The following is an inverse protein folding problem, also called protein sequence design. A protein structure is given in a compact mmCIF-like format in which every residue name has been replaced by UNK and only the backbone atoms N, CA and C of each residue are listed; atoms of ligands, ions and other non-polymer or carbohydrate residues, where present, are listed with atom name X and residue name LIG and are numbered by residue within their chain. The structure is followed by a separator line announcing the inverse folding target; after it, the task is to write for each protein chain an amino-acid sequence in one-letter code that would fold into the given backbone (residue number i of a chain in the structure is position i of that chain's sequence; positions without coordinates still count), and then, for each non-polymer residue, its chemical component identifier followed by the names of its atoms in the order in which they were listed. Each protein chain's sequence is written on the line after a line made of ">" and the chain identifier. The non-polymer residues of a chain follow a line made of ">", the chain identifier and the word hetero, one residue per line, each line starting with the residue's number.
data_IF_582060004118
#
_entry.id   IF_582060004118
#
_cell.length_a   1.000
_cell.length_b   1.000
_cell.length_c   1.000
_cell.angle_alpha   90.00
_cell.angle_beta   90.00
_cell.angle_gamma   90.00
#
_symmetry.space_group_name_H-M   'P 1'
#
loop_
_entity.id
_entity.type
_entity.pdbx_description
1 polymer ?
#
# COMPACT_ATOMS: atom_id res chain seq x y z
N UNK A 1 64.84 35.16 -28.59
CA UNK A 1 64.38 34.98 -30.14
C UNK A 1 63.08 34.42 -30.39
N UNK A 2 62.30 34.96 -31.18
CA UNK A 2 61.01 34.96 -31.76
C UNK A 2 60.03 34.37 -31.23
N UNK A 3 58.78 34.46 -31.38
CA UNK A 3 57.36 34.84 -31.83
C UNK A 3 57.39 33.68 -32.40
N UNK A 4 55.37 33.58 -32.00
CA UNK A 4 54.74 33.64 -32.65
C UNK A 4 53.14 32.72 -32.00
N UNK A 5 52.68 33.49 -32.50
CA UNK A 5 51.14 32.56 -32.32
C UNK A 5 50.09 31.68 -33.33
N UNK A 6 49.37 31.24 -32.99
CA UNK A 6 48.33 30.44 -34.10
C UNK A 6 46.71 30.48 -33.40
N UNK A 7 46.17 31.49 -33.69
CA UNK A 7 44.30 31.01 -33.20
C UNK A 7 44.35 29.54 -33.97
N UNK A 8 43.52 29.04 -33.43
CA UNK A 8 42.68 27.69 -34.01
C UNK A 8 41.07 28.15 -33.63
N UNK A 9 40.00 29.07 -34.49
CA UNK A 9 38.55 28.60 -33.81
C UNK A 9 38.41 27.20 -33.81
N UNK A 10 38.08 26.66 -32.87
CA UNK A 10 36.67 25.32 -32.78
C UNK A 10 35.11 25.68 -32.66
N UNK A 11 34.47 25.31 -33.55
CA UNK A 11 33.13 25.84 -33.53
C UNK A 11 32.97 24.67 -32.17
N UNK A 12 32.11 25.07 -31.77
CA UNK A 12 31.25 23.84 -30.74
C UNK A 12 29.95 23.79 -31.04
N UNK A 13 29.99 22.64 -31.30
CA UNK A 13 28.82 21.79 -32.17
C UNK A 13 27.93 21.75 -30.79
N UNK A 14 26.48 21.39 -30.64
CA UNK A 14 25.58 21.11 -29.48
C UNK A 14 24.87 20.24 -29.67
N UNK A 15 25.54 18.90 -29.50
CA UNK A 15 25.37 17.87 -30.11
C UNK A 15 23.94 17.59 -28.96
N UNK A 16 23.00 17.60 -29.25
CA UNK A 16 21.80 16.69 -28.14
C UNK A 16 22.06 15.71 -28.23
N UNK A 17 22.64 14.72 -27.78
CA UNK A 17 22.59 13.40 -26.82
C UNK A 17 21.41 12.81 -26.44
N UNK A 18 20.03 12.19 -27.02
CA UNK A 18 19.57 12.29 -26.51
C UNK A 18 19.84 10.91 -25.44
N UNK A 19 19.47 10.71 -24.27
CA UNK A 19 19.79 10.40 -23.22
C UNK A 19 18.88 9.06 -23.56
N UNK A 20 18.73 7.92 -23.14
CA UNK A 20 17.64 6.24 -23.59
C UNK A 20 17.31 6.77 -21.94
N UNK A 21 16.14 6.36 -22.20
CA UNK A 21 15.14 6.33 -20.66
C UNK A 21 15.25 5.15 -20.88
N UNK A 22 16.07 4.82 -19.41
CA UNK A 22 15.86 3.41 -19.31
C UNK A 22 14.63 3.02 -18.25
N UNK A 23 13.58 2.20 -18.99
CA UNK A 23 12.39 1.81 -18.58
C UNK A 23 12.59 1.02 -18.22
N UNK A 24 12.48 1.24 -16.34
CA UNK A 24 12.48 0.75 -15.47
C UNK A 24 11.30 -1.08 -15.92
N UNK A 25 11.41 -2.27 -16.14
CA UNK A 25 10.92 -3.20 -16.51
C UNK A 25 10.19 -3.10 -14.79
N UNK A 26 9.10 -2.81 -15.02
CA UNK A 26 8.35 -3.58 -13.99
C UNK A 26 8.39 -5.15 -13.92
N UNK A 27 8.97 -6.04 -13.23
CA UNK A 27 9.02 -7.28 -13.21
C UNK A 27 7.21 -7.75 -12.44
N UNK A 28 6.47 -8.16 -13.88
CA UNK A 28 5.16 -8.73 -13.29
C UNK A 28 5.62 -10.06 -12.25
N UNK A 29 5.31 -9.50 -11.15
CA UNK A 29 4.73 -10.06 -9.74
C UNK A 29 4.08 -11.40 -10.25
N UNK A 30 4.56 -12.67 -10.20
CA UNK A 30 3.94 -14.17 -10.53
C UNK A 30 2.71 -14.40 -9.61
N UNK A 31 2.55 -13.59 -8.46
CA UNK A 31 1.40 -13.83 -7.46
C UNK A 31 0.47 -12.76 -7.73
N UNK A 32 -0.62 -13.29 -6.93
CA UNK A 32 -1.62 -12.86 -6.90
C UNK A 32 -1.60 -12.06 -5.10
N UNK A 33 -2.59 -11.16 -5.25
CA UNK A 33 -2.54 -10.43 -3.89
C UNK A 33 -4.44 -10.13 -3.65
N UNK A 34 -5.11 -10.63 -2.64
CA UNK A 34 -6.27 -10.04 -2.25
C UNK A 34 -6.13 -9.69 -0.62
N UNK A 35 -7.39 -8.09 -0.69
CA UNK A 35 -7.05 -7.62 0.68
C UNK A 35 -8.71 -7.38 0.92
N UNK A 36 -9.06 -7.64 2.14
CA UNK A 36 -10.37 -7.67 2.55
C UNK A 36 -10.35 -6.84 3.84
N UNK A 37 -10.80 -5.16 3.77
CA UNK A 37 -10.98 -4.54 5.13
C UNK A 37 -12.26 -4.41 5.88
N UNK A 38 -11.64 -4.77 7.06
CA UNK A 38 -12.87 -4.46 8.29
C UNK A 38 -12.81 -2.99 8.88
N UNK A 39 -13.55 -2.52 8.77
CA UNK A 39 -13.69 -0.93 9.54
C UNK A 39 -14.64 -1.40 10.85
N UNK A 40 -14.24 -0.53 11.97
CA UNK A 40 -15.18 -0.90 13.19
C UNK A 40 -15.48 0.91 13.31
N UNK A 41 -16.37 1.43 13.07
CA UNK A 41 -16.54 2.85 13.22
C UNK A 41 -17.53 3.74 14.65
N UNK A 42 -17.19 4.77 14.62
CA UNK A 42 -17.82 5.38 15.27
C UNK A 42 -20.05 5.58 15.10
N UNK A 43 -20.64 6.11 15.75
CA UNK A 43 -22.13 6.32 15.62
C UNK A 43 -21.94 7.32 14.48
N UNK A 44 -21.07 8.13 14.24
CA UNK A 44 -20.78 9.30 13.24
C UNK A 44 -20.14 9.02 11.88
N UNK A 45 -19.63 7.67 12.24
CA UNK A 45 -18.76 6.78 10.89
C UNK A 45 -17.65 7.57 10.84
N UNK A 46 -17.13 7.81 11.78
CA UNK A 46 -15.78 8.18 11.92
C UNK A 46 -14.97 6.39 12.25
N UNK A 47 -13.77 5.81 11.85
CA UNK A 47 -13.07 5.27 11.96
C UNK A 47 -12.20 4.75 13.15
N UNK A 48 -12.37 3.87 13.58
CA UNK A 48 -11.87 3.47 15.01
C UNK A 48 -10.77 2.49 14.91
N UNK A 49 -11.08 1.56 14.38
CA UNK A 49 -9.90 0.58 13.89
C UNK A 49 -10.32 -0.02 12.87
N UNK A 50 -9.36 -0.66 12.29
CA UNK A 50 -9.42 -1.18 11.00
C UNK A 50 -7.92 -2.82 11.14
N UNK A 51 -8.99 -3.96 11.30
CA UNK A 51 -8.39 -4.90 10.68
C UNK A 51 -8.08 -5.55 8.99
N UNK A 52 -7.43 -5.73 8.17
CA UNK A 52 -7.10 -5.96 7.31
C UNK A 52 -6.62 -7.68 7.21
N UNK A 53 -7.58 -8.38 6.28
CA UNK A 53 -7.49 -10.02 5.83
C UNK A 53 -6.89 -10.12 4.70
N UNK A 54 -5.63 -10.58 4.54
CA UNK A 54 -4.65 -10.32 2.97
C UNK A 54 -4.47 -12.39 3.11
N UNK A 55 -4.91 -12.33 1.52
CA UNK A 55 -4.51 -13.74 1.07
C UNK A 55 -3.68 -13.72 -0.27
N UNK A 56 -2.79 -14.01 0.17
CA UNK A 56 -1.18 -14.19 -1.20
C UNK A 56 -1.11 -15.46 -2.39
N UNK A 57 -1.48 -15.60 -3.17
CA UNK A 57 -1.38 -16.86 -3.86
C UNK A 57 -0.64 -16.80 -4.94
N UNK A 58 0.44 -17.88 -5.12
CA UNK A 58 1.21 -18.20 -5.97
C UNK A 58 1.57 -19.86 -6.55
N UNK A 59 1.53 -19.88 -7.97
CA UNK A 59 1.86 -21.03 -7.95
C UNK A 59 3.04 -21.91 -7.51
N UNK A 60 3.25 -23.15 -6.79
CA UNK A 60 4.44 -23.51 -6.70
C UNK A 60 5.05 -23.03 -5.37
N UNK A 61 6.34 -23.07 -4.53
CA UNK A 61 6.68 -23.18 -3.78
C UNK A 61 7.53 -21.84 -3.60
N UNK A 62 7.95 -20.95 -4.39
CA UNK A 62 8.55 -19.99 -4.03
C UNK A 62 8.34 -18.94 -3.78
N UNK A 63 8.69 -18.01 -2.28
CA UNK A 63 8.75 -17.08 -1.39
C UNK A 63 8.18 -16.28 -2.40
N UNK A 64 6.56 -15.32 -0.98
CA UNK A 64 6.41 -14.41 -1.95
C UNK A 64 6.83 -13.10 -1.16
N UNK A 65 6.87 -11.95 -1.70
CA UNK A 65 7.39 -10.96 -0.96
C UNK A 65 6.55 -9.74 -1.35
N UNK A 66 5.34 -9.52 0.13
CA UNK A 66 4.73 -9.15 0.02
C UNK A 66 5.22 -7.66 0.83
N UNK A 67 4.93 -6.20 0.56
CA UNK A 67 4.93 -4.68 1.03
C UNK A 67 4.23 -4.61 1.52
N UNK A 68 4.28 -4.74 3.27
CA UNK A 68 2.71 -4.48 3.67
C UNK A 68 3.47 -3.19 4.81
N UNK A 69 2.11 -2.51 4.96
CA UNK A 69 2.15 -1.90 6.54
C UNK A 69 1.73 -1.67 7.07
N UNK A 70 0.75 -2.52 7.24
CA UNK A 70 0.35 -3.24 8.65
C UNK A 70 0.92 -3.58 9.72
N UNK A 71 0.98 -3.33 10.76
CA UNK A 71 1.20 -3.89 12.04
C UNK A 71 0.90 -4.90 12.63
N UNK A 72 0.69 -5.55 13.75
CA UNK A 72 0.25 -6.60 14.80
C UNK A 72 -0.22 -7.70 13.51
N UNK A 73 0.83 -8.25 12.25
CA UNK A 73 0.69 -9.19 11.34
C UNK A 73 0.69 -10.59 12.37
N UNK A 74 -0.30 -11.22 11.69
CA UNK A 74 -0.06 -13.05 12.32
C UNK A 74 -0.68 -13.87 11.17
N UNK A 75 0.10 -14.83 11.01
CA UNK A 75 -1.09 -16.15 10.31
C UNK A 75 -1.94 -16.40 10.59
N UNK A 76 -2.98 -16.74 10.03
CA UNK A 76 -4.21 -17.30 9.95
C UNK A 76 -4.65 -18.47 9.39
N UNK A 77 -3.79 -19.05 8.83
CA UNK A 77 -4.31 -20.41 8.32
C UNK A 77 -2.94 -20.86 7.97
N UNK A 78 -2.74 -22.38 8.11
CA UNK A 78 -1.74 -22.76 7.96
C UNK A 78 -0.18 -22.59 9.00
N UNK A 79 0.91 -23.22 8.63
CA UNK A 79 1.82 -23.00 9.67
C UNK A 79 3.53 -22.24 8.63
N UNK A 80 2.82 -21.44 7.66
CA UNK A 80 3.81 -20.31 6.77
C UNK A 80 4.23 -19.47 7.64
N UNK A 81 5.51 -18.96 8.20
CA UNK A 81 6.27 -18.39 8.48
C UNK A 81 6.75 -16.91 7.66
N UNK A 82 6.88 -15.97 8.00
CA UNK A 82 7.27 -14.82 7.26
C UNK A 82 8.73 -14.23 8.45
N UNK A 83 9.65 -13.52 7.11
CA UNK A 83 10.68 -12.53 7.53
C UNK A 83 10.51 -11.15 7.42
N UNK A 84 10.63 -10.52 8.00
CA UNK A 84 10.77 -9.07 7.46
C UNK A 84 12.32 -8.85 7.44
N UNK A 85 12.22 -8.00 6.10
CA UNK A 85 13.62 -7.65 5.72
C UNK A 85 13.77 -5.97 5.88
N UNK A 86 15.19 -5.89 5.43
CA UNK A 86 15.75 -4.78 5.81
C UNK A 86 14.88 -3.22 5.57
N UNK A 87 13.93 -3.20 4.27
CA UNK A 87 12.99 -2.35 3.58
C UNK A 87 11.92 -1.98 4.44
N UNK A 88 11.48 -3.00 5.22
CA UNK A 88 10.46 -3.66 5.79
C UNK A 88 9.38 -4.79 4.87
N UNK A 89 9.69 -4.98 3.45
CA UNK A 89 8.47 -5.97 3.44
C UNK A 89 9.08 -7.30 4.15
N UNK A 90 7.58 -8.28 3.76
CA UNK A 90 7.86 -9.44 4.59
C UNK A 90 8.09 -10.36 3.23
N UNK A 91 9.07 -11.61 3.40
CA UNK A 91 9.44 -12.59 2.98
C UNK A 91 9.04 -13.67 3.79
N UNK A 92 7.61 -14.32 2.80
CA UNK A 92 6.73 -15.12 3.54
C UNK A 92 7.17 -16.70 2.56
N UNK A 93 7.38 -17.88 3.35
CA UNK A 93 7.76 -18.82 2.99
C UNK A 93 6.20 -19.76 2.44
N UNK A 94 6.18 -19.56 1.27
CA UNK A 94 4.60 -19.87 0.59
C UNK A 94 4.77 -21.71 0.70
N UNK A 95 5.54 -22.62 0.67
CA UNK A 95 5.30 -23.77 1.18
C UNK A 95 4.55 -24.70 -0.26
N UNK A 96 4.14 -24.20 -1.39
CA UNK A 96 2.99 -24.11 -2.09
C UNK A 96 1.25 -23.95 -2.06
N UNK A 97 1.07 -23.26 -0.71
CA UNK A 97 -0.40 -23.31 -0.26
C UNK A 97 -0.88 -21.75 -0.50
N UNK A 98 -1.71 -21.06 -0.15
CA UNK A 98 -1.94 -19.92 -0.27
C UNK A 98 -1.78 -19.24 1.01
N UNK A 99 -0.65 -17.95 1.25
CA UNK A 99 -0.80 -16.88 2.55
C UNK A 99 -1.93 -16.70 2.84
N UNK A 100 -2.64 -16.83 4.49
CA UNK A 100 -3.35 -16.33 4.82
C UNK A 100 -2.64 -15.54 5.63
N UNK A 101 -3.01 -13.89 5.97
CA UNK A 101 -2.75 -13.25 7.50
C UNK A 101 -3.57 -12.07 7.43
N UNK A 102 -3.04 -11.42 8.67
CA UNK A 102 -4.42 -10.46 9.30
C UNK A 102 -3.36 -9.72 9.97
N UNK A 103 -3.51 -8.14 9.77
CA UNK A 103 -2.60 -7.43 10.42
C UNK A 103 -3.66 -6.05 10.53
N UNK A 104 -3.12 -5.28 11.43
CA UNK A 104 -3.91 -3.80 11.79
C UNK A 104 -3.53 -2.37 10.84
N UNK A 105 -4.69 -1.48 10.33
CA UNK A 105 -3.95 -0.85 9.90
C UNK A 105 -4.44 0.60 10.88
N UNK A 106 -3.96 1.51 10.68
CA UNK A 106 -3.97 3.16 11.15
C UNK A 106 -5.43 3.41 10.17
N UNK A 107 -6.35 4.13 10.83
CA UNK A 107 -8.01 4.70 10.74
C UNK A 107 -7.30 5.52 9.11
N UNK A 108 -6.42 6.65 9.67
CA UNK A 108 -6.37 7.46 8.86
C UNK A 108 -5.18 7.04 7.71
N UNK A 109 -5.26 6.17 7.34
CA UNK A 109 -4.60 5.22 5.69
C UNK A 109 -5.84 4.93 5.35
N UNK A 110 -7.21 4.55 5.37
CA UNK A 110 -8.61 4.60 4.71
C UNK A 110 -8.61 5.75 3.21
N UNK A 111 -8.15 4.80 2.09
CA UNK A 111 -8.85 5.72 0.75
C UNK A 111 -10.05 6.47 0.69
N UNK A 112 -10.99 6.17 1.77
CA UNK A 112 -12.54 6.78 1.95
C UNK A 112 -12.85 6.89 3.14
N UNK A 113 -13.69 7.98 3.67
CA UNK A 113 -14.28 8.47 4.85
C UNK A 113 -15.63 7.96 4.35
N UNK A 114 -15.95 7.73 5.85
CA UNK A 114 -17.42 7.66 6.44
C UNK A 114 -18.23 8.40 7.18
N UNK A 115 -19.23 9.29 6.47
CA UNK A 115 -20.07 9.78 7.51
C UNK A 115 -21.25 9.72 7.30
N UNK A 116 -21.69 9.25 9.01
CA UNK A 116 -23.35 8.94 9.26
C UNK A 116 -23.91 9.88 10.07
N UNK A 117 -25.39 10.52 9.35
CA UNK A 117 -26.12 11.39 9.75
C UNK A 117 -27.45 10.67 9.98
N UNK A 118 -28.15 11.61 11.18
CA UNK A 118 -29.43 10.79 11.55
C UNK A 118 -30.15 11.88 11.63
N UNK A 119 -31.91 11.66 11.49
CA UNK A 119 -32.62 12.85 11.87
C UNK A 119 -33.83 12.12 12.18
N UNK A 120 -34.73 13.17 13.00
CA UNK A 120 -35.70 12.83 13.61
C UNK A 120 -36.79 13.87 13.02
N UNK A 121 -38.15 13.47 12.83
CA UNK A 121 -38.89 14.26 12.19
C UNK A 121 -38.17 15.50 10.98
N UNK A 122 -37.30 15.12 10.54
CA UNK A 122 -36.90 15.97 9.48
C UNK A 122 -35.65 16.61 9.85
N UNK A 123 -35.12 16.47 11.15
CA UNK A 123 -34.43 17.17 11.33
C UNK A 123 -32.92 16.95 12.23
N UNK A 124 -31.75 16.97 11.91
CA UNK A 124 -30.72 16.42 12.19
C UNK A 124 -30.63 16.13 13.91
N UNK A 125 -30.03 15.28 13.95
CA UNK A 125 -29.87 14.73 15.75
C UNK A 125 -28.82 14.40 15.82
N UNK A 126 -28.18 14.49 17.14
CA UNK A 126 -26.66 13.53 17.10
C UNK A 126 -27.27 12.16 17.77
N UNK A 127 -26.34 11.26 17.27
CA UNK A 127 -26.42 9.80 17.49
C UNK A 127 -27.19 9.47 19.18
N UNK A 128 -26.56 9.77 19.99
CA UNK A 128 -26.63 9.62 21.39
C UNK A 128 -28.02 10.24 21.96
N UNK A 129 -28.44 10.67 21.17
CA UNK A 129 -29.54 11.97 21.49
C UNK A 129 -31.30 11.01 20.91
N UNK A 130 -31.01 10.74 19.85
CA UNK A 130 -31.67 9.67 19.35
C UNK A 130 -32.43 8.73 19.86
N UNK A 131 -31.42 8.03 20.58
CA UNK A 131 -31.62 6.23 21.57
C UNK A 131 -32.79 6.90 22.47
N UNK A 132 -33.70 6.12 21.77
CA UNK A 132 -35.04 5.91 23.06
C UNK A 132 -36.35 7.08 22.58
N UNK A 133 -35.55 7.95 21.57
CA UNK A 133 -37.04 8.61 21.06
C UNK A 133 -38.05 7.84 19.96
N UNK A 134 -39.04 8.01 20.47
CA UNK A 134 -40.14 7.59 19.75
C UNK A 134 -39.71 8.46 18.10
N UNK A 135 -39.98 7.67 17.14
CA UNK A 135 -40.08 7.55 15.55
C UNK A 135 -41.18 8.13 14.99
#
# INVERSE_FOLDING_TARGET
>A
MRVMATLLAGVLVIGSTTLPVKAETVSEEDWDKKETVHVTAAATGKAKEVEVEVVLRRDGTAAIRDKSNLTDIRNTEGDEEYTKLSDGTLSWDNQGEDIHYKGNAAPETLPIQITVTYTLDGAEIAPEALAGRSG
#
